data_IF_745993728474
#
_entry.id   IF_745993728474
#
_cell.length_a   1.000
_cell.length_b   1.000
_cell.length_c   1.000
_cell.angle_alpha   90.00
_cell.angle_beta   90.00
_cell.angle_gamma   90.00
#
_symmetry.space_group_name_H-M   'P 1'
#
loop_
_entity.id
_entity.type
_entity.pdbx_description
1 polymer ?
#
# COMPACT_ATOMS: atom_id res chain seq x y z
N UNK A 1 -13.06 18.60 2.90
CA UNK A 1 -11.76 18.29 1.75
C UNK A 1 -11.11 17.52 2.19
N UNK A 2 -10.16 16.43 1.58
CA UNK A 2 -9.46 15.52 1.55
C UNK A 2 -8.14 16.85 1.66
N UNK A 3 -7.16 15.39 2.35
CA UNK A 3 -6.11 16.21 2.45
C UNK A 3 -5.24 16.16 0.95
N UNK A 4 -5.23 15.54 0.06
CA UNK A 4 -5.17 15.58 -1.43
C UNK A 4 -5.33 16.72 -1.94
N UNK A 5 -6.60 16.91 -1.71
CA UNK A 5 -7.01 17.86 -2.56
C UNK A 5 -6.22 19.44 -2.17
N UNK A 6 -5.63 19.36 -1.03
CA UNK A 6 -5.09 20.55 -0.56
C UNK A 6 -3.86 20.94 -0.65
N UNK A 7 -3.26 19.30 -0.65
CA UNK A 7 -1.79 19.03 -0.26
C UNK A 7 -1.99 19.11 -2.29
N UNK A 8 -2.31 18.49 -2.62
CA UNK A 8 -2.30 18.11 -4.18
C UNK A 8 -1.75 19.39 -4.74
N UNK A 9 -2.49 20.41 -4.53
CA UNK A 9 -2.33 22.00 -5.58
C UNK A 9 -1.00 22.36 -5.30
N UNK A 10 -0.41 22.37 -3.97
CA UNK A 10 0.72 23.22 -3.87
C UNK A 10 2.08 21.73 -4.37
N UNK A 11 1.73 20.50 -3.91
CA UNK A 11 2.99 19.36 -4.23
C UNK A 11 2.47 18.81 -5.45
N UNK A 12 1.57 18.90 -6.44
CA UNK A 12 1.20 19.13 -7.59
C UNK A 12 2.39 19.33 -8.64
N UNK A 13 2.60 20.52 -8.69
CA UNK A 13 3.65 21.69 -8.92
C UNK A 13 4.86 21.64 -8.48
N UNK A 14 5.24 20.76 -7.43
CA UNK A 14 6.63 20.21 -7.00
C UNK A 14 6.53 18.83 -6.90
N UNK A 15 7.39 18.38 -8.63
CA UNK A 15 7.29 16.72 -8.86
C UNK A 15 8.48 16.23 -7.84
N UNK A 16 9.52 17.09 -7.05
CA UNK A 16 10.68 16.82 -6.75
C UNK A 16 9.98 16.39 -4.99
N UNK A 17 8.58 16.68 -4.59
CA UNK A 17 8.34 16.19 -3.56
C UNK A 17 8.20 15.01 -3.36
N UNK A 18 8.97 14.12 -2.62
CA UNK A 18 9.17 12.91 -2.37
C UNK A 18 8.73 12.45 -1.24
N UNK A 19 9.11 13.54 -0.14
CA UNK A 19 8.34 13.07 1.31
C UNK A 19 7.53 13.75 1.70
N UNK A 20 6.45 13.26 2.14
CA UNK A 20 5.35 14.04 3.22
C UNK A 20 5.81 13.92 4.59
N UNK A 21 5.64 15.41 4.91
CA UNK A 21 5.29 15.58 6.49
C UNK A 21 4.48 14.26 7.61
N UNK A 22 4.34 14.42 8.55
CA UNK A 22 4.13 13.70 9.49
C UNK A 22 2.53 14.26 9.72
N UNK A 23 2.64 15.59 9.37
CA UNK A 23 1.49 15.83 9.64
C UNK A 23 0.78 16.10 8.47
N UNK A 24 0.91 15.85 7.34
CA UNK A 24 0.59 15.84 6.19
C UNK A 24 -0.22 13.74 5.89
N UNK A 25 1.00 12.93 6.63
CA UNK A 25 0.68 11.49 6.58
C UNK A 25 -0.36 11.51 7.47
N UNK A 26 -0.65 12.36 8.59
CA UNK A 26 -1.67 12.15 9.71
C UNK A 26 -3.10 12.53 8.83
N UNK A 27 -3.02 13.83 7.96
CA UNK A 27 -4.33 14.29 7.62
C UNK A 27 -4.89 12.97 6.41
N UNK A 28 -3.47 12.63 5.68
CA UNK A 28 -4.45 11.61 4.71
C UNK A 28 -5.26 10.36 5.38
N UNK A 29 -4.20 9.89 6.37
CA UNK A 29 -4.94 8.92 7.19
C UNK A 29 -6.46 9.40 8.18
N UNK A 30 -6.64 10.82 8.25
CA UNK A 30 -7.89 11.17 8.86
C UNK A 30 -9.01 11.15 8.12
N UNK A 31 -8.22 11.27 6.40
CA UNK A 31 -9.42 11.31 5.68
C UNK A 31 -10.33 9.82 5.12
N UNK A 32 -9.30 8.69 6.06
CA UNK A 32 -9.69 7.46 5.19
C UNK A 32 -10.60 7.18 6.28
N UNK A 33 -11.39 5.81 5.53
CA UNK A 33 -12.70 5.39 6.66
C UNK A 33 -11.92 4.01 6.35
N UNK A 34 -11.49 3.51 8.03
CA UNK A 34 -11.11 2.43 8.62
C UNK A 34 -11.84 1.61 8.68
N UNK A 35 -12.05 0.13 9.12
CA UNK A 35 -13.30 -0.80 9.37
C UNK A 35 -12.57 -0.48 10.94
N UNK A 36 -13.83 -1.25 11.45
CA UNK A 36 -14.18 -1.45 13.13
C UNK A 36 -13.09 -1.62 13.43
N UNK A 37 -11.97 -2.26 13.11
CA UNK A 37 -11.11 -2.57 13.76
C UNK A 37 -9.84 -1.67 13.74
N UNK A 38 -9.78 -0.64 12.58
CA UNK A 38 -9.05 0.85 11.90
C UNK A 38 -8.22 0.17 11.05
N UNK A 39 -8.47 -0.55 10.49
CA UNK A 39 -7.72 -1.34 8.71
C UNK A 39 -8.40 -1.02 7.81
N UNK A 40 -7.61 -0.66 7.18
CA UNK A 40 -7.85 -0.42 5.34
C UNK A 40 -7.75 -1.53 4.52
N UNK A 41 -7.93 -2.35 3.35
CA UNK A 41 -7.28 -3.00 2.41
C UNK A 41 -6.63 -2.53 2.34
N UNK A 42 -5.63 -2.81 1.56
CA UNK A 42 -4.12 -2.35 0.87
C UNK A 42 -4.34 -3.52 -0.95
N UNK A 43 -4.20 -3.07 -1.96
CA UNK A 43 -3.68 -3.53 -3.52
C UNK A 43 -2.86 -3.14 -3.34
N UNK A 44 -1.97 -4.07 -3.72
CA UNK A 44 -0.15 -3.87 -4.42
C UNK A 44 -0.11 -4.38 -5.58
N UNK A 45 0.44 -3.73 -6.24
CA UNK A 45 0.10 -3.50 -8.03
C UNK A 45 1.95 -3.54 -8.17
N UNK A 46 2.80 -4.61 -9.60
CA UNK A 46 4.04 -4.01 -9.87
C UNK A 46 3.93 -2.73 -10.07
N UNK A 47 4.61 -1.74 -10.23
CA UNK A 47 4.52 -0.19 -10.93
C UNK A 47 4.96 -0.60 -12.17
N UNK A 48 5.69 -1.42 -12.88
CA UNK A 48 6.12 -1.38 -14.37
C UNK A 48 5.51 -2.11 -14.80
N UNK A 49 4.00 -2.99 -14.42
CA UNK A 49 3.35 -3.92 -15.53
C UNK A 49 1.98 -3.28 -15.03
N UNK A 50 1.83 -2.98 -13.62
CA UNK A 50 0.42 -3.24 -12.84
C UNK A 50 -0.04 -4.49 -12.72
N UNK A 51 0.67 -5.35 -12.83
CA UNK A 51 0.14 -6.70 -11.91
C UNK A 51 -0.26 -6.64 -10.80
N UNK A 52 -1.51 -6.86 -10.40
CA UNK A 52 -1.57 -7.08 -8.79
C UNK A 52 -0.84 -8.48 -8.00
N UNK A 53 -0.22 -7.69 -7.19
CA UNK A 53 0.55 -8.76 -6.54
C UNK A 53 -0.31 -9.14 -5.50
N UNK A 54 -0.31 -8.79 -4.77
CA UNK A 54 -1.73 -9.15 -3.28
C UNK A 54 -1.75 -7.90 -2.48
N UNK A 55 -2.95 -8.38 -1.79
CA UNK A 55 -3.82 -7.84 -0.66
C UNK A 55 -3.61 -8.07 0.32
N UNK A 56 -3.53 -6.82 1.34
CA UNK A 56 -3.15 -6.90 2.61
C UNK A 56 -4.01 -5.59 3.18
N UNK A 57 -3.44 -5.50 4.56
CA UNK A 57 -4.30 -4.56 5.30
C UNK A 57 -3.18 -3.73 6.00
N UNK A 58 -3.75 -2.22 5.88
CA UNK A 58 -2.66 -1.41 7.21
C UNK A 58 -3.74 -0.96 7.85
N UNK A 59 -2.84 -0.11 9.17
CA UNK A 59 -3.76 0.23 10.67
C UNK A 59 -2.65 1.34 10.53
N UNK A 60 -3.06 2.70 11.00
CA UNK A 60 -2.50 4.13 11.10
C UNK A 60 -0.75 4.01 10.58
N UNK A 61 -0.38 3.33 11.65
CA UNK A 61 0.79 2.84 11.76
C UNK A 61 1.77 2.29 10.91
N UNK A 62 0.87 1.60 10.22
CA UNK A 62 1.64 0.71 8.71
C UNK A 62 1.51 1.47 7.84
N UNK A 63 0.58 2.47 7.70
CA UNK A 63 0.39 3.56 6.78
C UNK A 63 1.99 4.66 6.84
N UNK A 64 1.60 4.95 8.08
CA UNK A 64 2.72 6.00 8.26
C UNK A 64 4.53 5.88 7.88
N UNK A 65 4.16 4.33 8.45
CA UNK A 65 5.92 3.73 8.10
C UNK A 65 5.74 3.13 6.77
N UNK A 66 5.12 2.93 5.90
CA UNK A 66 4.65 2.70 4.37
C UNK A 66 5.18 3.90 3.91
N UNK A 67 4.85 5.11 4.14
CA UNK A 67 4.92 6.54 3.86
C UNK A 67 6.02 7.07 4.18
N UNK A 68 6.54 7.01 5.22
CA UNK A 68 7.91 7.72 5.83
C UNK A 68 9.16 6.37 5.63
N UNK A 69 9.09 5.78 4.96
CA UNK A 69 10.63 4.50 4.91
C UNK A 69 10.50 4.44 3.37
N UNK A 70 9.14 4.27 2.89
CA UNK A 70 9.22 3.97 1.24
C UNK A 70 9.50 2.40 1.12
N UNK A 71 9.09 1.57 2.41
CA UNK A 71 9.12 0.33 2.12
C UNK A 71 7.88 -0.10 2.54
N UNK A 72 7.28 -0.93 1.58
CA UNK A 72 5.60 -1.52 2.01
C UNK A 72 5.31 -2.18 3.68
N UNK A 73 4.91 -1.80 4.39
CA UNK A 73 5.00 -2.36 5.82
C UNK A 73 3.04 -2.70 5.83
N UNK A 74 2.65 -3.41 6.13
CA UNK A 74 1.08 -4.15 6.39
C UNK A 74 1.37 -4.15 7.97
N UNK A 75 -0.22 -4.66 8.07
CA UNK A 75 -0.65 -4.83 9.42
C UNK A 75 -1.39 -6.20 9.42
N UNK A 76 -0.61 -7.46 9.98
CA UNK A 76 -0.95 -8.62 10.22
C UNK A 76 -2.49 -8.83 10.91
N UNK A 77 -3.31 -9.41 10.44
CA UNK A 77 -4.56 -9.45 11.31
C UNK A 77 -4.23 -10.65 12.03
N UNK A 78 -3.94 -11.81 11.65
CA UNK A 78 -3.78 -12.91 12.21
C UNK A 78 -2.47 -13.24 13.43
N UNK A 79 -1.77 -12.14 13.44
CA UNK A 79 -0.18 -11.60 14.12
C UNK A 79 -0.65 -10.63 14.98
N UNK A 80 -2.03 -9.93 14.58
CA UNK A 80 -2.25 -8.83 15.62
C UNK A 80 -0.39 -7.76 15.55
N UNK A 81 -0.08 -7.79 14.28
CA UNK A 81 1.37 -6.84 14.32
C UNK A 81 0.90 -6.00 13.31
N UNK A 82 2.85 -5.43 13.04
CA UNK A 82 3.00 -4.74 12.05
C UNK A 82 3.94 -6.08 11.26
N UNK A 83 3.88 -5.22 9.99
CA UNK A 83 4.88 -6.48 9.15
C UNK A 83 5.48 -5.84 8.11
N UNK A 84 6.48 -5.90 8.21
CA UNK A 84 7.82 -4.76 6.85
C UNK A 84 7.58 -6.12 5.44
N UNK A 85 7.18 -5.75 4.28
CA UNK A 85 7.09 -6.81 3.58
C UNK A 85 8.71 -7.33 3.11
N UNK A 86 9.13 -8.49 3.05
CA UNK A 86 10.46 -8.75 2.89
C UNK A 86 11.75 -9.00 3.75
N UNK A 87 10.96 -8.66 5.12
CA UNK A 87 12.30 -8.25 6.22
C UNK A 87 12.71 -9.38 6.42
N UNK A 88 11.91 -10.76 6.39
CA UNK A 88 12.70 -12.00 6.58
C UNK A 88 13.31 -12.79 5.77
N UNK A 89 12.71 -12.56 4.40
CA UNK A 89 12.74 -13.15 2.98
C UNK A 89 13.61 -12.71 1.85
N UNK A 90 13.77 -11.37 2.41
CA UNK A 90 14.30 -10.60 1.17
C UNK A 90 13.57 -9.81 0.49
N UNK A 91 12.32 -10.24 0.10
CA UNK A 91 11.58 -10.60 -1.31
C UNK A 91 10.62 -8.53 -0.50
N UNK A 92 11.22 -7.65 -0.76
CA UNK A 92 11.55 -6.48 -0.36
C UNK A 92 9.97 -5.64 -1.35
N UNK A 93 9.38 -4.89 -0.73
CA UNK A 93 8.63 -4.19 -2.08
C UNK A 93 9.26 -2.36 -1.56
N UNK A 94 9.76 -1.74 -2.79
CA UNK A 94 9.52 -0.73 -2.71
C UNK A 94 8.55 0.17 -3.30
N UNK A 95 7.86 0.80 -2.25
CA UNK A 95 7.22 1.83 -2.97
C UNK A 95 7.23 3.35 -3.41
N UNK A 96 6.69 3.31 -4.65
CA UNK A 96 6.72 4.02 -5.59
C UNK A 96 5.75 4.96 -5.99
N UNK A 97 4.74 5.15 -5.43
CA UNK A 97 2.91 5.10 -5.28
C UNK A 97 2.03 5.04 -4.59
N UNK A 98 1.69 5.43 -3.89
CA UNK A 98 0.28 5.65 -3.01
C UNK A 98 -0.74 6.59 -3.50
N UNK A 99 -1.77 5.37 -3.80
CA UNK A 99 -3.44 6.12 -4.09
C UNK A 99 -4.49 5.80 -2.65
N UNK A 100 -5.22 6.84 -3.09
CA UNK A 100 -6.28 6.41 -2.08
C UNK A 100 -8.03 6.58 -2.99
N UNK A 101 -8.77 5.41 -3.23
CA UNK A 101 -9.64 5.38 -3.77
C UNK A 101 -10.71 6.35 -3.83
N UNK A 102 -11.82 6.32 -4.33
CA UNK A 102 -13.04 7.25 -4.73
C UNK A 102 -13.44 7.38 -3.22
N UNK A 103 -13.53 6.31 -2.66
CA UNK A 103 -14.65 6.09 -0.94
C UNK A 103 -13.72 6.26 0.04
N UNK A 104 -12.72 6.95 -0.21
CA UNK A 104 -11.42 6.54 0.92
C UNK A 104 -11.59 5.89 1.84
N UNK A 105 -11.98 4.07 1.26
CA UNK A 105 -11.86 2.96 2.43
C UNK A 105 -10.44 1.83 1.66
N UNK A 106 -10.02 2.34 0.81
CA UNK A 106 -8.85 1.37 0.22
C UNK A 106 -7.47 2.55 -0.65
N UNK A 107 -6.36 1.40 0.17
CA UNK A 107 -5.21 2.17 -0.53
C UNK A 107 -4.57 1.12 -1.81
N UNK A 108 -4.03 2.21 -2.94
CA UNK A 108 -3.49 1.36 -4.01
C UNK A 108 -2.19 2.04 -3.72
N UNK A 109 -1.23 0.52 -3.74
CA UNK A 109 0.12 0.65 -3.64
C UNK A 109 0.97 0.16 -4.60
N UNK A 110 1.77 1.21 -5.39
CA UNK A 110 2.92 0.51 -6.45
C UNK A 110 3.84 0.33 -5.87
N UNK A 111 4.57 -0.65 -6.37
CA UNK A 111 5.78 -1.33 -5.54
C UNK A 111 6.57 -1.66 -6.91
N UNK A 112 7.70 -1.47 -6.51
CA UNK A 112 8.86 -2.19 -7.07
C UNK A 112 9.40 -3.44 -6.20
N UNK A 113 8.82 -4.52 -6.70
CA UNK A 113 8.97 -5.90 -6.16
C UNK A 113 10.68 -6.50 -6.29
N UNK A 114 11.00 -7.02 -5.14
CA UNK A 114 11.75 -7.60 -5.49
C UNK A 114 11.96 -8.95 -5.16
N UNK A 115 11.97 -10.04 -6.39
CA UNK A 115 11.23 -11.50 -5.60
C UNK A 115 10.30 -11.47 -6.26
N UNK A 116 9.58 -12.46 -5.33
CA UNK A 116 8.00 -12.88 -5.49
C UNK A 116 7.30 -12.43 -4.54
N UNK A 117 5.88 -11.97 -4.32
CA UNK A 117 5.25 -11.38 -3.63
C UNK A 117 4.16 -12.41 -3.07
N UNK A 118 4.00 -13.79 -3.11
CA UNK A 118 3.62 -14.85 -2.15
C UNK A 118 4.22 -16.13 -1.74
N UNK A 119 4.33 -16.20 -0.71
CA UNK A 119 5.13 -16.96 0.05
C UNK A 119 5.42 -18.37 -0.51
N UNK A 120 4.40 -18.99 -1.14
CA UNK A 120 4.57 -19.93 -2.04
C UNK A 120 5.36 -20.37 -3.06
N UNK A 121 6.23 -18.92 -3.42
CA UNK A 121 7.40 -18.57 -4.55
C UNK A 121 6.37 -18.23 -5.71
N UNK A 122 5.59 -18.01 -5.89
CA UNK A 122 4.78 -17.15 -6.62
C UNK A 122 5.43 -15.83 -7.19
N UNK A 123 5.13 -14.92 -8.31
CA UNK A 123 5.22 -14.02 -8.55
C UNK A 123 4.19 -12.90 -7.98
N UNK A 124 3.33 -13.35 -7.85
CA UNK A 124 1.51 -13.11 -7.49
C UNK A 124 1.18 -13.95 -6.25
N UNK A 125 0.79 -13.04 -5.50
CA UNK A 125 -0.54 -14.19 -4.78
C UNK A 125 -1.70 -14.32 -5.60
N UNK A 126 -1.95 -14.12 -6.63
CA UNK A 126 -3.13 -14.51 -7.44
C UNK A 126 -3.04 -15.54 -8.69
N UNK A 127 -1.45 -16.17 -8.57
CA UNK A 127 -1.43 -17.06 -9.57
C UNK A 127 -2.08 -18.40 -9.03
N UNK A 128 -2.61 -18.01 -8.27
CA UNK A 128 -3.26 -19.46 -7.61
C UNK A 128 -4.75 -20.01 -8.32
N UNK A 129 -5.85 -20.50 -7.84
CA UNK A 129 -7.34 -21.03 -8.19
C UNK A 129 -7.48 -19.99 -9.17
N UNK A 130 -8.07 -20.70 -10.69
CA UNK A 130 -8.73 -19.83 -11.44
C UNK A 130 -9.87 -20.61 -11.51
N UNK A 131 -11.19 -20.03 -11.21
CA UNK A 131 -12.63 -20.36 -10.73
C UNK A 131 -13.18 -20.33 -12.15
N UNK A 132 -13.06 -19.33 -13.33
CA UNK A 132 -13.69 -19.15 -14.01
C UNK A 132 -12.65 -18.24 -15.21
N UNK A 133 -12.92 -18.81 -16.30
CA UNK A 133 -12.19 -17.90 -17.65
C UNK A 133 -13.72 -18.21 -18.50
N UNK A 134 -13.70 -17.36 -19.46
CA UNK A 134 -14.60 -17.20 -20.28
C UNK A 134 -13.88 -18.00 -21.82
N UNK A 135 -12.44 -18.59 -21.77
CA UNK A 135 -12.04 -19.03 -22.63
C UNK A 135 -12.39 -20.40 -22.34
#
# INVERSE_FOLDING_TARGET
MRPSEIIGDTLGKNKHMTDLSRTAISEYWASLKPNEQGLVPVVTTEASSNVVLMVAWMNQEAFTKTLETKSATYFSRSRNKLWIKGEESGNTQKVVELRIDCDDDTVLLKVEQKGVACHTGDKTCFDGVLVWSEK
#
